data_IF_373187763833
#
_entry.id   IF_373187763833
#
_cell.length_a   1.000
_cell.length_b   1.000
_cell.length_c   1.000
_cell.angle_alpha   90.00
_cell.angle_beta   90.00
_cell.angle_gamma   90.00
#
_symmetry.space_group_name_H-M   'P 1'
#
loop_
_entity.id
_entity.type
_entity.pdbx_description
1 polymer ?
#
# COMPACT_ATOMS: atom_id res chain seq x y z
N UNK A 1 -73.65 -14.36 -12.57
CA UNK A 1 -73.64 -15.76 -11.86
C UNK A 1 -72.52 -15.70 -11.61
N UNK A 2 -71.04 -14.97 -12.58
CA UNK A 2 -69.90 -15.26 -12.03
C UNK A 2 -69.47 -14.11 -11.27
N UNK A 3 -69.73 -13.16 -11.28
CA UNK A 3 -69.12 -11.94 -10.54
C UNK A 3 -69.37 -12.11 -9.26
N UNK A 4 -70.66 -12.91 -8.91
CA UNK A 4 -70.78 -13.03 -7.72
C UNK A 4 -69.85 -13.45 -6.93
N UNK A 5 -69.62 -15.04 -7.33
CA UNK A 5 -68.14 -15.96 -7.02
C UNK A 5 -67.36 -14.87 -6.44
N UNK A 6 -66.13 -14.55 -8.01
CA UNK A 6 -65.60 -13.72 -7.49
C UNK A 6 -65.23 -13.02 -6.01
N UNK A 7 -66.57 -12.53 -5.86
CA UNK A 7 -66.55 -11.33 -4.57
C UNK A 7 -66.36 -12.18 -3.49
N UNK A 8 -67.40 -13.58 -3.35
CA UNK A 8 -66.87 -14.61 -1.87
C UNK A 8 -65.72 -14.78 -2.19
N UNK A 9 -65.12 -15.31 -3.02
CA UNK A 9 -63.17 -15.65 -2.99
C UNK A 9 -62.79 -14.72 -2.23
N UNK A 10 -63.14 -13.57 -3.15
CA UNK A 10 -61.99 -12.05 -2.59
C UNK A 10 -62.41 -11.88 -1.24
N UNK A 11 -63.67 -11.64 -0.82
CA UNK A 11 -63.97 -11.53 0.62
C UNK A 11 -63.48 -12.97 1.83
N UNK A 12 -63.54 -13.99 1.25
CA UNK A 12 -62.96 -15.07 1.89
C UNK A 12 -61.14 -15.01 2.22
N UNK A 13 -60.55 -14.53 0.90
CA UNK A 13 -59.17 -14.40 0.93
C UNK A 13 -58.79 -13.60 1.98
N UNK A 14 -59.59 -12.35 1.62
CA UNK A 14 -59.26 -11.31 3.04
C UNK A 14 -59.38 -11.68 3.88
N UNK A 15 -60.27 -12.10 4.44
CA UNK A 15 -60.96 -12.83 5.67
C UNK A 15 -59.70 -13.17 6.24
N UNK A 16 -59.23 -14.69 5.60
CA UNK A 16 -58.18 -15.60 5.88
C UNK A 16 -56.82 -14.28 6.37
N UNK A 17 -56.58 -13.91 4.69
CA UNK A 17 -55.37 -12.87 5.40
C UNK A 17 -55.27 -11.81 6.43
N UNK A 18 -56.48 -11.49 7.15
CA UNK A 18 -56.83 -10.56 8.57
C UNK A 18 -56.68 -11.15 9.66
N UNK A 19 -57.11 -12.59 9.62
CA UNK A 19 -57.06 -13.46 10.38
C UNK A 19 -55.60 -14.08 10.89
N UNK A 20 -54.64 -13.81 10.31
CA UNK A 20 -53.31 -14.45 10.23
C UNK A 20 -52.77 -13.31 11.14
N UNK A 21 -52.35 -13.68 12.32
CA UNK A 21 -51.05 -12.47 13.02
C UNK A 21 -50.00 -12.49 11.93
N UNK A 22 -49.42 -11.25 12.11
CA UNK A 22 -48.16 -10.39 11.40
C UNK A 22 -47.58 -10.96 12.49
N UNK A 23 -46.39 -11.88 11.33
CA UNK A 23 -45.02 -12.49 12.31
C UNK A 23 -44.21 -11.13 12.51
N UNK A 24 -44.04 -10.64 14.19
CA UNK A 24 -43.52 -9.83 14.08
C UNK A 24 -41.78 -9.90 14.63
N UNK A 25 -40.92 -9.29 13.49
CA UNK A 25 -39.20 -10.13 13.86
C UNK A 25 -39.22 -10.33 15.44
N UNK A 26 -38.27 -11.03 15.80
CA UNK A 26 -37.76 -11.08 17.34
C UNK A 26 -37.17 -9.48 17.72
N UNK A 27 -37.37 -9.47 18.80
CA UNK A 27 -36.95 -7.82 19.84
C UNK A 27 -35.29 -7.74 18.90
N UNK A 28 -34.78 -8.67 18.84
CA UNK A 28 -33.16 -8.54 18.67
C UNK A 28 -32.82 -8.32 17.20
N UNK A 29 -33.85 -8.53 16.26
CA UNK A 29 -33.65 -8.99 15.04
C UNK A 29 -32.95 -7.74 14.15
N UNK A 30 -33.19 -6.63 14.58
CA UNK A 30 -32.16 -5.38 13.93
C UNK A 30 -30.73 -5.29 14.27
N UNK A 31 -30.64 -5.76 15.87
CA UNK A 31 -29.32 -6.00 15.97
C UNK A 31 -28.33 -7.47 15.96
N UNK A 32 -28.89 -8.40 15.73
CA UNK A 32 -28.35 -9.73 15.25
C UNK A 32 -28.20 -9.14 13.41
N UNK A 33 -28.44 -8.85 13.21
CA UNK A 33 -28.54 -8.94 11.14
C UNK A 33 -27.36 -7.78 11.50
N UNK A 34 -27.86 -6.64 11.92
CA UNK A 34 -25.95 -5.52 12.20
C UNK A 34 -24.79 -6.13 12.17
N UNK A 35 -25.31 -7.03 13.67
CA UNK A 35 -23.69 -7.46 14.30
C UNK A 35 -23.43 -8.54 12.84
N UNK A 36 -23.95 -9.27 12.26
CA UNK A 36 -23.48 -9.48 10.65
C UNK A 36 -23.00 -8.76 9.96
N UNK A 37 -23.81 -7.70 9.40
CA UNK A 37 -23.46 -7.06 8.94
C UNK A 37 -22.08 -5.82 9.17
N UNK A 38 -21.73 -5.65 10.15
CA UNK A 38 -20.59 -5.25 11.08
C UNK A 38 -18.84 -6.22 10.28
N UNK A 39 -19.30 -7.42 10.67
CA UNK A 39 -18.52 -8.56 10.76
C UNK A 39 -18.32 -9.09 9.09
N UNK A 40 -18.88 -8.66 8.33
CA UNK A 40 -18.66 -8.71 6.82
C UNK A 40 -18.16 -7.25 6.04
N UNK A 41 -18.48 -6.17 6.79
CA UNK A 41 -18.18 -5.04 6.83
C UNK A 41 -16.48 -4.90 7.32
N UNK A 42 -16.30 -5.59 8.24
CA UNK A 42 -14.56 -5.34 8.92
C UNK A 42 -13.44 -6.63 8.00
N UNK A 43 -14.27 -7.77 8.26
CA UNK A 43 -13.59 -8.92 6.57
C UNK A 43 -13.37 -7.86 5.21
N UNK A 44 -13.97 -6.98 5.10
CA UNK A 44 -14.10 -6.28 3.29
C UNK A 44 -13.00 -5.25 3.65
N UNK A 45 -13.13 -4.94 4.78
CA UNK A 45 -12.15 -3.22 5.19
C UNK A 45 -10.73 -4.14 4.68
N UNK A 46 -10.27 -3.15 3.33
CA UNK A 46 -8.82 -3.65 3.06
C UNK A 46 -7.72 -3.40 3.54
N UNK A 47 -7.41 -4.64 4.04
CA UNK A 47 -6.22 -4.91 5.40
C UNK A 47 -4.99 -3.73 4.54
N UNK A 48 -4.53 -3.02 5.35
CA UNK A 48 -3.53 -2.42 4.86
C UNK A 48 -2.23 -3.22 5.08
N UNK A 49 -1.68 -3.61 3.88
CA UNK A 49 -0.97 -4.61 3.67
C UNK A 49 0.05 -3.79 3.24
N UNK A 50 1.81 -3.19 4.06
CA UNK A 50 1.95 -2.25 3.53
C UNK A 50 3.12 -2.84 2.63
N UNK A 51 3.53 -2.02 2.01
CA UNK A 51 4.23 -1.80 0.53
C UNK A 51 5.47 -2.96 0.80
N UNK A 52 6.29 -2.59 1.28
CA UNK A 52 6.94 -3.20 1.94
C UNK A 52 7.28 -3.91 3.48
N UNK A 53 7.27 -5.08 3.09
CA UNK A 53 7.26 -5.84 4.42
C UNK A 53 8.49 -5.36 5.76
N UNK A 54 7.84 -5.69 6.82
CA UNK A 54 8.92 -5.20 8.17
C UNK A 54 10.05 -5.69 8.01
N UNK A 55 10.72 -6.87 7.30
CA UNK A 55 12.08 -7.70 7.51
C UNK A 55 12.46 -6.93 6.51
N UNK A 56 12.16 -7.05 5.21
CA UNK A 56 12.69 -6.39 4.01
C UNK A 56 13.29 -4.84 4.38
N UNK A 57 12.46 -4.24 5.30
CA UNK A 57 12.97 -2.58 5.94
C UNK A 57 14.29 -3.13 6.52
N UNK A 58 14.67 -4.07 7.44
CA UNK A 58 16.00 -4.54 8.17
C UNK A 58 17.26 -4.75 7.28
N UNK A 59 16.94 -5.87 5.80
CA UNK A 59 17.94 -6.10 4.80
C UNK A 59 18.19 -4.82 4.40
N UNK A 60 17.00 -3.77 4.06
CA UNK A 60 17.47 -1.99 3.11
C UNK A 60 18.49 -1.65 4.04
N UNK A 61 18.13 -1.98 5.55
CA UNK A 61 18.82 -1.01 6.59
C UNK A 61 19.99 -1.26 6.42
N UNK A 62 20.45 -2.43 6.81
CA UNK A 62 21.49 -3.45 7.16
C UNK A 62 23.05 -3.36 5.93
N UNK A 63 22.08 -3.40 4.58
CA UNK A 63 22.67 -3.13 3.11
C UNK A 63 23.16 -1.63 3.09
N UNK A 64 22.52 -0.72 3.56
CA UNK A 64 23.03 0.56 3.98
C UNK A 64 24.11 0.98 4.37
N UNK A 65 23.88 0.54 5.80
CA UNK A 65 24.81 0.13 7.04
C UNK A 65 25.98 -0.32 6.55
N UNK A 66 26.50 -1.66 5.87
CA UNK A 66 27.18 -2.02 5.83
C UNK A 66 28.15 -1.01 4.28
N UNK A 67 27.45 -0.87 3.85
CA UNK A 67 27.82 0.25 2.37
C UNK A 67 28.98 1.49 2.92
N UNK A 68 28.31 2.05 4.36
CA UNK A 68 28.49 3.29 5.08
C UNK A 68 30.03 2.74 5.61
N UNK A 69 29.67 1.54 6.45
CA UNK A 69 30.91 1.12 6.49
C UNK A 69 31.92 1.00 5.87
N UNK A 70 31.48 0.43 4.84
CA UNK A 70 32.81 0.03 3.94
C UNK A 70 33.25 1.42 3.88
N UNK A 71 32.44 2.51 3.55
CA UNK A 71 33.46 3.90 3.15
C UNK A 71 33.87 4.05 4.12
N UNK A 72 33.40 4.19 5.55
CA UNK A 72 34.50 4.22 7.08
C UNK A 72 35.61 3.91 6.77
N UNK A 73 35.79 2.11 6.72
CA UNK A 73 36.54 1.49 7.11
C UNK A 73 38.03 1.44 6.02
N UNK A 74 37.96 1.95 4.76
CA UNK A 74 38.42 2.25 3.28
C UNK A 74 39.69 3.20 4.52
N UNK A 75 40.32 3.05 5.05
CA UNK A 75 41.91 3.93 5.31
C UNK A 75 43.06 3.30 4.25
N UNK A 76 43.41 4.36 3.99
CA UNK A 76 44.31 4.85 3.16
C UNK A 76 44.08 4.55 1.22
N UNK A 77 43.19 5.16 1.25
CA UNK A 77 43.47 5.89 -0.36
C UNK A 77 43.71 6.96 -0.94
N UNK A 78 45.17 7.44 -1.09
CA UNK A 78 44.91 8.80 -1.16
C UNK A 78 44.42 9.72 -2.12
N UNK A 79 44.10 10.77 -1.86
CA UNK A 79 43.34 11.78 -2.23
C UNK A 79 43.43 11.87 -4.14
N UNK A 80 43.15 11.19 -4.68
CA UNK A 80 43.47 11.63 -6.11
C UNK A 80 41.22 11.15 -6.58
N UNK A 81 40.81 12.03 -7.66
CA UNK A 81 39.50 11.77 -8.01
C UNK A 81 39.66 10.42 -8.42
N UNK A 82 39.23 9.33 -7.83
CA UNK A 82 39.75 8.00 -8.63
C UNK A 82 38.61 6.93 -7.37
N UNK A 83 37.38 7.55 -7.07
CA UNK A 83 36.38 7.04 -6.50
C UNK A 83 35.41 5.97 -7.60
N UNK A 84 35.77 6.59 -8.93
CA UNK A 84 34.52 5.77 -9.97
C UNK A 84 35.63 5.36 -10.89
N UNK A 85 36.91 5.22 -10.61
CA UNK A 85 37.84 4.31 -11.82
C UNK A 85 37.77 3.01 -11.31
N UNK A 86 37.54 2.39 -10.04
CA UNK A 86 37.32 1.23 -10.08
C UNK A 86 36.13 0.55 -10.04
N UNK A 87 35.13 1.23 -10.49
CA UNK A 87 33.48 0.71 -10.47
C UNK A 87 33.65 0.12 -12.18
N UNK A 88 33.75 -1.24 -12.33
CA UNK A 88 33.83 -1.27 -13.93
C UNK A 88 32.33 -1.33 -13.67
N UNK A 89 31.32 -0.48 -14.31
CA UNK A 89 29.96 -0.02 -14.91
C UNK A 89 30.31 -0.77 -16.74
N UNK A 90 31.20 -1.30 -16.91
CA UNK A 90 31.59 -1.59 -18.24
C UNK A 90 30.75 -3.04 -18.53
N UNK A 91 30.32 -3.68 -17.25
CA UNK A 91 29.61 -4.82 -17.67
C UNK A 91 27.70 -4.58 -17.87
N UNK A 92 27.55 -2.88 -16.99
CA UNK A 92 26.46 -3.04 -16.67
C UNK A 92 25.57 -1.97 -18.01
N UNK A 93 27.30 -0.76 -18.49
CA UNK A 93 27.09 -0.01 -19.44
C UNK A 93 26.79 -0.45 -20.92
N UNK A 94 27.08 -1.34 -21.06
CA UNK A 94 28.17 -1.61 -22.77
C UNK A 94 27.13 -1.35 -23.95
N UNK A 95 26.11 -1.05 -23.70
CA UNK A 95 24.78 -0.83 -24.92
C UNK A 95 24.49 1.05 -24.64
N UNK A 96 25.04 1.24 -25.91
CA UNK A 96 24.74 2.81 -26.23
C UNK A 96 24.58 3.92 -25.00
N UNK A 97 24.06 3.56 -23.98
CA UNK A 97 23.80 4.86 -22.89
C UNK A 97 24.95 5.26 -22.66
N UNK A 98 26.11 3.90 -22.10
CA UNK A 98 27.83 4.39 -21.78
C UNK A 98 27.88 5.44 -22.70
N UNK A 99 27.98 5.38 -24.00
CA UNK A 99 28.44 6.35 -25.04
C UNK A 99 27.62 7.87 -25.04
N UNK A 100 26.69 7.69 -24.61
CA UNK A 100 25.29 8.93 -24.45
C UNK A 100 26.44 9.26 -22.99
N UNK A 101 26.38 9.39 -22.43
CA UNK A 101 26.68 10.13 -20.90
C UNK A 101 27.96 9.86 -20.45
N UNK A 102 29.17 9.15 -21.34
CA UNK A 102 30.76 9.38 -21.31
C UNK A 102 30.99 10.58 -22.06
N UNK A 103 30.88 11.45 -22.71
CA UNK A 103 30.98 12.79 -22.42
C UNK A 103 30.63 13.72 -21.78
N UNK A 104 29.87 13.65 -21.04
CA UNK A 104 29.42 13.89 -19.62
C UNK A 104 30.31 14.39 -18.54
N UNK A 105 31.11 15.35 -18.33
CA UNK A 105 31.65 15.73 -17.18
C UNK A 105 30.95 16.16 -16.36
N UNK A 106 30.62 15.95 -15.41
CA UNK A 106 29.95 16.26 -13.83
C UNK A 106 30.59 16.60 -13.07
N UNK A 107 30.56 18.35 -12.45
CA UNK A 107 31.41 18.56 -11.31
C UNK A 107 31.54 17.60 -10.16
N UNK A 108 32.32 17.28 -8.92
CA UNK A 108 32.34 17.36 -7.68
C UNK A 108 31.04 17.42 -7.10
N UNK A 109 30.80 18.93 -6.82
CA UNK A 109 29.86 19.40 -6.68
C UNK A 109 28.72 18.98 -6.77
N UNK A 110 28.38 18.78 -7.92
CA UNK A 110 27.17 18.32 -8.49
C UNK A 110 26.56 16.69 -7.98
N UNK A 111 27.63 16.35 -8.37
CA UNK A 111 27.95 14.26 -7.68
C UNK A 111 27.12 14.89 -5.94
N UNK A 112 27.93 15.90 -5.42
CA UNK A 112 27.47 15.42 -4.24
C UNK A 112 25.88 15.93 -3.59
N UNK A 113 25.91 17.01 -4.35
CA UNK A 113 24.76 17.29 -4.22
C UNK A 113 23.74 16.38 -4.94
N UNK A 114 23.53 15.64 -5.74
CA UNK A 114 22.77 14.76 -6.07
C UNK A 114 22.71 13.52 -4.98
N UNK A 115 23.83 13.16 -4.91
CA UNK A 115 23.98 12.09 -3.42
C UNK A 115 23.32 12.36 -2.45
N UNK A 116 23.14 13.41 -2.08
CA UNK A 116 22.51 14.52 -0.54
C UNK A 116 21.20 14.28 -1.23
N UNK A 117 20.60 15.13 -2.40
CA UNK A 117 18.97 14.69 -3.12
C UNK A 117 18.54 13.64 -2.95
N UNK A 118 19.55 12.43 -2.90
CA UNK A 118 18.60 10.95 -3.17
C UNK A 118 18.99 10.63 -1.60
N UNK A 119 19.33 10.99 -1.11
CA UNK A 119 19.04 10.52 0.91
C UNK A 119 17.95 11.00 1.23
N UNK A 120 17.92 12.44 1.02
CA UNK A 120 16.86 13.74 1.08
C UNK A 120 15.31 13.14 0.70
N UNK A 121 15.41 12.89 -0.41
CA UNK A 121 14.18 11.84 -1.16
C UNK A 121 13.68 10.65 -0.48
N UNK A 122 14.74 9.35 -0.17
CA UNK A 122 14.40 8.07 0.29
C UNK A 122 14.14 8.72 2.16
N UNK A 123 14.43 9.75 2.66
CA UNK A 123 13.85 10.07 4.34
C UNK A 123 12.66 10.47 3.57
N UNK A 124 12.13 11.85 2.71
CA UNK A 124 11.01 11.96 2.62
C UNK A 124 10.06 11.10 2.07
N UNK A 125 10.18 10.14 1.45
CA UNK A 125 9.11 8.92 1.17
C UNK A 125 9.00 8.38 2.13
N UNK A 126 9.82 7.72 3.18
CA UNK A 126 9.48 7.30 4.34
C UNK A 126 8.78 7.80 5.55
N UNK A 127 9.02 9.14 5.11
CA UNK A 127 8.57 9.95 6.33
C UNK A 127 6.62 10.07 5.63
N UNK A 128 6.60 10.46 4.23
CA UNK A 128 5.41 10.44 3.37
C UNK A 128 4.69 8.94 4.06
N UNK A 129 4.83 8.20 3.63
CA UNK A 129 4.50 6.70 3.92
C UNK A 129 4.00 6.75 5.50
N UNK A 130 5.00 6.89 6.39
CA UNK A 130 4.60 7.09 7.82
C UNK A 130 3.15 7.67 8.39
N UNK A 131 3.19 8.89 7.66
CA UNK A 131 1.97 9.62 7.80
C UNK A 131 1.06 9.53 6.91
N UNK A 132 1.02 9.29 5.98
CA UNK A 132 -0.28 7.91 4.91
C UNK A 132 -0.72 6.78 5.88
N UNK A 133 0.30 5.80 6.51
CA UNK A 133 -0.38 4.99 7.15
C UNK A 133 -1.23 4.70 8.32
N UNK A 134 -0.83 6.53 9.19
CA UNK A 134 -1.72 6.99 10.45
C UNK A 134 -2.67 7.57 9.78
N UNK A 135 -2.97 8.07 8.79
CA UNK A 135 -4.16 8.79 8.15
C UNK A 135 -5.78 7.76 7.94
N UNK A 136 -4.72 6.52 7.00
CA UNK A 136 -5.25 5.86 6.24
C UNK A 136 -5.67 4.07 7.14
N UNK A 137 -4.91 4.31 8.46
CA UNK A 137 -5.50 3.09 9.46
C UNK A 137 -6.45 3.55 10.32
N UNK A 138 -7.75 3.53 9.18
CA UNK A 138 -9.39 3.35 10.01
C UNK A 138 -9.59 2.03 9.63
#
# INVERSE_FOLDING_TARGET
MKENENKYVEAFTDKVLKDTKLESPSFDFTDAVMSQVEAIQYSKATRYKPLISKPVWVVISIGFLSFVAYLLFQKNTKSSSEWFTNIDFSLIFDNALAKLFSNLQFSNIFVYAMLLFAIMLCVQISWLKNYFDKRLSV
#
